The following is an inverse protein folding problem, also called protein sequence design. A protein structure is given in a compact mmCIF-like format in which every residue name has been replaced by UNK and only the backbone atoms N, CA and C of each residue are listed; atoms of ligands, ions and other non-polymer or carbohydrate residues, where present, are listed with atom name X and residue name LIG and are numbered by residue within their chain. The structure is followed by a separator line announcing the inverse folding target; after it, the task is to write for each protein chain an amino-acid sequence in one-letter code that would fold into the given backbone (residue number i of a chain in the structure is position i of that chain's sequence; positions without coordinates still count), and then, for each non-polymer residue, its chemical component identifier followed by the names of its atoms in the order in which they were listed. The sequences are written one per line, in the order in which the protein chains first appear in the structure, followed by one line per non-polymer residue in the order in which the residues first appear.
data_IF_347997969753
#
_entry.id   IF_347997969753
#
_cell.length_a   1.000
_cell.length_b   1.000
_cell.length_c   1.000
_cell.angle_alpha   90.00
_cell.angle_beta   90.00
_cell.angle_gamma   90.00
#
_symmetry.space_group_name_H-M   'P 1'
#
loop_
_entity.id
_entity.type
_entity.pdbx_description
1 polymer ?
#
# COMPACT_ATOMS: atom_id res chain seq x y z
N UNK A 1 -0.86 17.13 12.36
CA UNK A 1 -1.71 15.71 12.25
C UNK A 1 -2.60 15.63 10.46
N UNK A 2 -2.26 14.62 10.10
CA UNK A 2 -1.99 13.89 8.65
C UNK A 2 -3.50 13.75 8.51
N UNK A 3 -4.27 14.59 7.61
CA UNK A 3 -5.65 14.52 7.48
C UNK A 3 -6.09 12.61 6.98
N UNK A 4 -7.46 12.36 7.56
CA UNK A 4 -7.74 10.88 6.50
C UNK A 4 -8.20 11.54 5.37
N UNK A 5 -8.14 10.59 4.28
CA UNK A 5 -8.24 10.39 3.25
C UNK A 5 -9.83 10.88 3.03
N UNK A 6 -9.87 11.59 2.14
CA UNK A 6 -11.70 11.53 1.33
C UNK A 6 -11.86 10.64 0.85
N UNK A 7 -11.62 9.53 0.33
CA UNK A 7 -11.80 8.78 0.14
C UNK A 7 -11.49 6.98 1.07
N UNK A 8 -12.06 5.53 1.03
CA UNK A 8 -11.73 5.00 1.56
C UNK A 8 -11.11 3.75 0.42
N UNK A 9 -9.90 2.79 1.46
CA UNK A 9 -9.17 2.33 0.92
C UNK A 9 -9.64 0.57 0.31
N UNK A 10 -9.33 -0.07 -0.63
CA UNK A 10 -9.77 -1.36 -0.85
C UNK A 10 -8.36 -2.48 -0.14
N UNK A 11 -9.05 -3.19 0.82
CA UNK A 11 -8.15 -4.50 1.40
C UNK A 11 -8.88 -5.60 0.66
N UNK A 12 -7.96 -6.71 0.95
CA UNK A 12 -8.60 -7.98 0.81
C UNK A 12 -9.22 -8.13 1.99
N UNK A 13 -9.95 -9.52 2.25
CA UNK A 13 -10.50 -9.95 3.58
C UNK A 13 -9.29 -10.95 4.39
N UNK A 14 -8.04 -10.87 4.00
CA UNK A 14 -6.65 -11.00 4.75
C UNK A 14 -5.83 -10.00 5.13
N UNK A 15 -6.47 -8.57 4.88
CA UNK A 15 -5.65 -7.58 5.28
C UNK A 15 -4.81 -6.96 4.36
N UNK A 16 -4.93 -7.28 3.12
CA UNK A 16 -3.99 -7.02 2.28
C UNK A 16 -4.38 -5.87 1.27
N UNK A 17 -3.52 -4.39 1.30
CA UNK A 17 -4.03 -3.76 0.88
C UNK A 17 -3.69 -4.07 -0.96
N UNK A 18 -4.78 -3.90 -1.69
CA UNK A 18 -5.15 -4.04 -2.98
C UNK A 18 -5.03 -2.42 -3.85
N UNK A 19 -3.54 -2.28 -4.79
CA UNK A 19 -3.42 -1.72 -5.81
C UNK A 19 -4.85 -1.30 -6.72
N UNK A 20 -5.38 -1.72 -6.80
CA UNK A 20 -7.13 -1.70 -7.75
C UNK A 20 -8.17 -2.74 -6.88
N UNK A 21 -9.24 -1.83 -7.23
CA UNK A 21 -10.51 -2.53 -6.44
C UNK A 21 -11.26 -3.95 -6.93
N UNK A 22 -10.22 -4.56 -6.93
CA UNK A 22 -10.83 -6.27 -7.46
C UNK A 22 -9.86 -7.03 -7.10
N UNK A 23 -10.87 -7.75 -6.22
CA UNK A 23 -10.06 -9.67 -5.69
C UNK A 23 -10.00 -10.20 -6.90
N UNK A 24 -8.28 -10.83 -6.88
CA UNK A 24 -8.17 -12.52 -7.59
C UNK A 24 -7.86 -13.53 -7.01
N UNK A 25 -7.99 -13.30 -5.83
CA UNK A 25 -7.69 -14.48 -4.27
C UNK A 25 -8.94 -15.14 -4.15
N UNK A 26 -8.92 -16.83 -4.50
CA UNK A 26 -10.17 -17.24 -4.06
C UNK A 26 -9.79 -17.80 -2.61
N UNK A 27 -10.75 -17.41 -1.66
CA UNK A 27 -10.99 -17.94 -0.29
C UNK A 27 -12.21 -19.31 -0.26
N UNK A 28 -12.11 -20.28 -0.17
CA UNK A 28 -12.80 -21.15 -0.03
C UNK A 28 -13.66 -21.87 -1.06
N UNK A 29 -12.63 -21.81 -2.27
CA UNK A 29 -13.56 -21.91 -3.38
C UNK A 29 -14.48 -20.89 -4.08
N UNK A 30 -14.20 -19.71 -2.86
CA UNK A 30 -15.38 -18.57 -3.73
C UNK A 30 -14.23 -16.87 -3.87
N UNK A 31 -14.51 -16.46 -4.62
CA UNK A 31 -13.66 -15.34 -5.15
C UNK A 31 -13.95 -14.32 -3.86
N UNK A 32 -12.78 -13.78 -2.99
CA UNK A 32 -13.15 -13.11 -1.82
C UNK A 32 -13.35 -11.89 -2.67
N UNK A 33 -13.84 -10.46 -1.62
CA UNK A 33 -14.26 -9.65 -1.53
C UNK A 33 -13.77 -8.53 -1.41
N UNK A 34 -13.78 -7.01 -1.39
CA UNK A 34 -13.35 -6.07 -1.26
C UNK A 34 -13.91 -5.72 0.74
N UNK A 35 -13.18 -5.69 1.23
CA UNK A 35 -12.86 -4.75 2.37
C UNK A 35 -12.77 -3.38 2.00
N UNK A 36 -13.76 -2.28 1.74
CA UNK A 36 -12.93 -1.10 2.20
C UNK A 36 -12.87 -0.50 3.77
N UNK A 37 -11.54 0.34 3.99
CA UNK A 37 -11.47 1.04 4.96
C UNK A 37 -10.98 2.36 5.07
N UNK A 38 -10.93 3.12 5.88
CA UNK A 38 -10.83 4.46 6.09
C UNK A 38 -9.56 4.51 5.44
N UNK A 39 -9.00 5.64 5.38
CA UNK A 39 -7.70 6.37 4.97
C UNK A 39 -7.38 6.97 6.13
N UNK A 40 -7.02 6.44 7.25
CA UNK A 40 -6.31 7.09 8.05
C UNK A 40 -4.64 6.74 7.87
N UNK A 41 -3.72 7.99 8.73
CA UNK A 41 -2.24 7.45 8.55
C UNK A 41 -2.03 6.80 9.72
N UNK A 42 -0.76 5.66 9.01
CA UNK A 42 -0.60 4.35 10.06
C UNK A 42 0.60 3.94 10.28
N UNK A 43 2.01 3.97 11.43
CA UNK A 43 2.54 3.71 11.57
C UNK A 43 3.06 2.44 10.87
N UNK A 44 4.55 2.13 10.16
CA UNK A 44 4.66 0.47 10.14
C UNK A 44 6.00 0.44 9.89
N UNK A 45 6.93 -0.40 9.57
CA UNK A 45 8.07 -0.88 9.03
C UNK A 45 7.31 -2.02 7.80
N UNK A 46 7.88 -1.28 6.62
CA UNK A 46 7.57 -1.54 5.28
C UNK A 46 8.95 -2.03 4.96
N UNK A 47 8.75 -3.28 4.51
CA UNK A 47 10.06 -4.07 3.89
C UNK A 47 9.86 -4.54 2.46
N UNK A 48 10.72 -3.81 1.17
CA UNK A 48 10.47 -4.11 -0.31
C UNK A 48 10.72 -5.60 -0.40
N UNK A 49 9.75 -5.85 -1.26
CA UNK A 49 9.34 -7.36 -2.30
C UNK A 49 9.57 -7.66 -3.58
N UNK A 50 9.54 -6.53 -4.01
CA UNK A 50 9.55 -6.46 -5.58
C UNK A 50 8.57 -5.03 -6.05
N UNK A 51 8.83 -5.42 -7.59
CA UNK A 51 7.75 -4.38 -8.50
C UNK A 51 6.87 -4.80 -9.04
N UNK A 52 5.60 -4.62 -9.69
CA UNK A 52 4.56 -4.69 -10.81
C UNK A 52 4.35 -4.12 -11.43
N UNK A 53 3.74 -4.48 -12.23
CA UNK A 53 2.94 -3.63 -13.30
C UNK A 53 1.85 -3.84 -13.94
N UNK A 54 0.74 -3.00 -13.94
CA UNK A 54 -0.77 -3.34 -14.75
C UNK A 54 -1.44 -2.33 -13.96
N UNK A 55 -2.84 -1.92 -14.84
CA UNK A 55 -4.08 -1.09 -14.96
C UNK A 55 -3.26 0.46 -15.26
N UNK A 56 -2.50 0.21 -16.28
CA UNK A 56 -2.16 1.24 -16.91
C UNK A 56 -0.92 2.49 -15.12
N UNK A 57 -0.41 1.11 -14.54
CA UNK A 57 0.59 2.12 -13.64
C UNK A 57 1.70 0.99 -13.69
N UNK A 58 2.85 1.61 -12.26
CA UNK A 58 3.99 0.55 -12.35
C UNK A 58 3.86 0.91 -10.58
N UNK A 59 4.43 -0.12 -9.88
CA UNK A 59 4.11 -0.23 -8.55
C UNK A 59 5.34 -1.17 -8.40
N UNK A 60 5.60 -0.44 -6.93
CA UNK A 60 6.55 -1.41 -5.88
C UNK A 60 5.96 -2.18 -4.95
N UNK A 61 6.11 -3.11 -4.08
CA UNK A 61 5.51 -4.22 -3.59
C UNK A 61 6.33 -4.07 -2.20
N UNK A 62 5.38 -3.82 -1.03
CA UNK A 62 5.99 -4.05 0.20
C UNK A 62 5.34 -5.06 1.24
N UNK A 63 6.24 -5.35 1.91
CA UNK A 63 5.33 -5.86 3.23
C UNK A 63 5.01 -5.47 4.75
N UNK A 64 4.55 -5.49 5.50
CA UNK A 64 4.35 -5.21 6.77
C UNK A 64 5.00 -5.89 7.78
N UNK A 65 5.44 -5.76 9.16
CA UNK A 65 5.74 -6.71 9.77
C UNK A 65 4.90 -8.07 10.10
N UNK A 66 3.43 -7.83 9.63
CA UNK A 66 2.37 -8.95 10.13
C UNK A 66 2.29 -9.54 8.57
N UNK A 67 3.17 -9.25 7.37
CA UNK A 67 3.18 -10.28 6.04
C UNK A 67 2.22 -9.43 5.10
N UNK A 68 2.04 -8.45 5.57
CA UNK A 68 0.13 -7.79 4.73
C UNK A 68 1.11 -6.75 3.47
N UNK A 69 0.81 -7.07 2.69
CA UNK A 69 0.99 -6.65 1.34
C UNK A 69 0.45 -4.76 1.48
N UNK A 70 1.57 -3.81 0.73
CA UNK A 70 1.47 -2.61 0.65
C UNK A 70 1.99 -1.93 -0.54
N UNK A 71 1.15 -1.41 -1.76
CA UNK A 71 1.59 -1.19 -2.26
C UNK A 71 1.96 0.03 -2.64
N UNK A 72 3.28 0.83 -3.17
CA UNK A 72 3.42 2.23 -4.08
C UNK A 72 3.66 2.14 -5.07
N UNK A 73 3.29 3.35 -5.46
CA UNK A 73 3.42 4.11 -6.68
C UNK A 73 4.78 4.20 -7.19
N UNK A 74 5.33 3.83 -8.78
CA UNK A 74 6.59 3.85 -8.51
C UNK A 74 7.29 5.09 -8.60
N UNK A 75 6.21 6.37 -9.16
CA UNK A 75 6.80 7.82 -8.88
C UNK A 75 6.84 8.18 -7.48
N UNK A 76 6.51 7.55 -6.56
CA UNK A 76 6.99 8.15 -5.13
C UNK A 76 8.47 7.16 -4.75
N UNK A 77 9.01 6.43 -5.89
CA UNK A 77 10.07 5.76 -5.22
C UNK A 77 10.97 6.45 -4.98
N UNK A 78 11.28 7.59 -5.71
CA UNK A 78 12.56 8.98 -5.46
C UNK A 78 12.20 9.16 -4.31
N UNK A 79 11.19 9.58 -3.32
CA UNK A 79 10.58 10.11 -1.94
C UNK A 79 11.22 8.86 -0.90
N UNK A 80 11.28 7.41 -1.21
CA UNK A 80 11.09 6.49 -0.37
C UNK A 80 12.73 6.02 -0.36
N UNK A 81 13.62 6.69 -1.47
CA UNK A 81 14.77 5.69 -1.52
C UNK A 81 15.72 6.13 -0.40
N UNK A 82 15.92 7.63 -0.05
CA UNK A 82 16.55 8.38 0.71
C UNK A 82 16.05 7.58 2.26
N UNK A 83 15.14 7.04 2.76
CA UNK A 83 14.47 6.03 4.06
C UNK A 83 14.87 4.76 3.76
N UNK A 84 14.74 4.51 3.00
CA UNK A 84 15.61 2.65 2.84
C UNK A 84 16.84 2.54 3.37
N UNK A 85 16.47 1.42 3.97
CA UNK A 85 17.87 0.92 5.01
C UNK A 85 17.31 -0.44 5.42
N UNK A 86 18.59 -1.11 4.32
CA UNK A 86 18.43 -2.90 4.32
C UNK A 86 17.60 -2.87 3.60
N UNK A 87 16.90 -2.45 2.63
CA UNK A 87 15.10 -2.71 2.01
C UNK A 87 14.09 -2.51 2.57
N UNK A 88 14.35 -2.00 3.55
CA UNK A 88 12.97 -1.53 4.78
C UNK A 88 12.91 0.05 4.88
N UNK A 89 11.66 0.76 5.27
CA UNK A 89 11.62 1.74 5.34
C UNK A 89 10.56 2.10 6.44
N UNK A 90 11.12 2.90 7.94
CA UNK A 90 10.20 3.31 9.01
C UNK A 90 9.49 4.33 8.42
N UNK A 91 8.35 4.42 9.42
CA UNK A 91 7.81 5.92 8.87
C UNK A 91 6.11 6.13 9.71
N UNK A 92 5.78 7.36 9.03
CA UNK A 92 4.41 7.10 9.03
C UNK A 92 4.06 7.41 7.81
N UNK A 93 3.06 6.30 7.18
CA UNK A 93 2.17 6.50 5.93
C UNK A 93 0.86 6.95 5.63
N UNK A 94 0.40 7.13 4.94
CA UNK A 94 -0.76 7.34 4.39
C UNK A 94 -1.13 6.64 2.78
N UNK A 95 -2.57 6.29 2.62
CA UNK A 95 -2.52 6.10 0.90
C UNK A 95 -2.95 7.39 0.44
N UNK A 96 -2.63 6.57 -1.19
CA UNK A 96 -2.99 7.54 -1.95
C UNK A 96 -3.99 7.26 -3.14
N UNK A 97 -4.77 8.21 -3.42
CA UNK A 97 -5.45 7.19 -4.92
C UNK A 97 -5.08 7.96 -6.22
N UNK A 98 -4.95 7.42 -7.30
CA UNK A 98 -4.42 7.80 -8.56
C UNK A 98 -5.08 7.37 -10.16
N UNK A 99 -6.52 7.82 -10.57
CA UNK A 99 -7.40 7.59 -10.91
C UNK A 99 -8.47 6.33 -10.37
N UNK A 100 -8.15 5.23 -10.92
CA UNK A 100 -8.57 4.24 -10.20
C UNK A 100 -7.49 3.06 -9.49
N UNK A 101 -6.55 3.09 -9.28
CA UNK A 101 -5.32 3.08 -8.76
C UNK A 101 -5.30 3.47 -7.66
N UNK A 102 -4.66 2.40 -6.57
CA UNK A 102 -4.44 3.16 -5.00
C UNK A 102 -2.97 2.59 -4.74
N UNK A 103 -2.63 3.33 -4.01
CA UNK A 103 -1.17 2.92 -2.95
C UNK A 103 -0.79 3.85 -2.06
N UNK A 104 0.42 3.79 -1.85
CA UNK A 104 0.88 4.42 -0.39
C UNK A 104 1.94 5.68 -0.53
N UNK A 105 1.45 5.88 0.49
CA UNK A 105 2.90 7.42 0.26
C UNK A 105 3.70 7.08 1.93
N UNK A 106 4.66 7.63 1.91
CA UNK A 106 5.73 8.15 3.30
C UNK A 106 5.00 9.84 3.19
N UNK A 107 4.91 10.15 4.59
CA UNK A 107 4.80 11.35 5.12
C UNK A 107 5.75 12.21 5.96
N UNK A 108 6.28 10.76 6.97
CA UNK A 108 7.12 11.40 7.58
C UNK A 108 7.73 10.50 8.02
N UNK A 109 9.44 9.80 7.97
CA UNK A 109 10.60 9.26 8.23
C UNK A 109 10.58 9.28 9.72
N UNK A 110 10.95 8.27 10.17
CA UNK A 110 11.59 7.63 11.33
C UNK A 110 13.07 8.12 11.24
N UNK A 111 13.79 8.98 12.43
CA UNK A 111 14.87 9.70 12.03
C UNK A 111 15.94 8.59 12.40
#
# INVERSE_FOLDING_TARGET
MARTGNYQIPFDEAGNQLHYPEVWTFVNGKRGDVVWRDNVPFQAKLTYTGFNRGRSAAYLDFTDENGKSVTFFMKDFDKLVPHLSGGAVTGTFIFVKRGQNYGCQLIEPVA
#
